data_IF_881306137039
#
_entry.id   IF_881306137039
#
_cell.length_a   1.000
_cell.length_b   1.000
_cell.length_c   1.000
_cell.angle_alpha   90.00
_cell.angle_beta   90.00
_cell.angle_gamma   90.00
#
_symmetry.space_group_name_H-M   'P 1'
#
loop_
_entity.id
_entity.type
_entity.pdbx_description
1 polymer ?
#
# COMPACT_ATOMS: atom_id res chain seq x y z
N UNK A 1 29.50 0.80 -15.14
CA UNK A 1 28.37 0.38 -15.47
C UNK A 1 27.68 -0.94 -15.11
N UNK A 2 26.40 -0.37 -14.94
CA UNK A 2 25.43 -1.55 -14.15
C UNK A 2 24.43 -1.69 -15.14
N UNK A 3 24.64 -2.70 -16.07
CA UNK A 3 23.19 -3.03 -16.91
C UNK A 3 22.64 -4.45 -15.85
N UNK A 4 21.43 -3.86 -15.51
CA UNK A 4 20.55 -4.78 -14.84
C UNK A 4 20.22 -5.95 -15.66
N UNK A 5 20.24 -7.11 -16.50
CA UNK A 5 19.30 -7.67 -17.24
C UNK A 5 17.95 -8.63 -15.87
N UNK A 6 16.88 -7.70 -15.86
CA UNK A 6 15.62 -8.82 -15.25
C UNK A 6 15.55 -10.38 -15.54
N UNK A 7 15.25 -11.37 -14.37
CA UNK A 7 15.24 -12.93 -14.16
C UNK A 7 13.69 -12.11 -14.83
N UNK A 8 13.53 -13.33 -15.67
CA UNK A 8 11.90 -13.19 -15.99
C UNK A 8 10.86 -14.15 -14.72
N UNK A 9 10.25 -13.08 -13.98
CA UNK A 9 9.81 -13.55 -12.92
C UNK A 9 8.20 -12.55 -13.35
N UNK A 10 7.09 -13.31 -13.62
CA UNK A 10 5.86 -13.66 -13.73
C UNK A 10 5.73 -13.50 -12.73
N UNK A 11 5.41 -12.56 -11.77
CA UNK A 11 4.48 -12.31 -10.07
C UNK A 11 3.04 -12.48 -10.34
N UNK A 12 2.52 -13.33 -9.80
CA UNK A 12 0.97 -12.99 -9.68
C UNK A 12 0.85 -12.85 -8.08
N UNK A 13 0.05 -11.89 -8.67
CA UNK A 13 0.27 -10.54 -7.26
C UNK A 13 -1.13 -10.77 -6.15
N UNK A 14 -2.03 -11.60 -7.01
CA UNK A 14 -3.62 -11.72 -6.39
C UNK A 14 -4.12 -12.50 -7.33
N UNK A 15 -5.41 -13.38 -5.77
CA UNK A 15 -5.96 -14.13 -6.99
C UNK A 15 -7.87 -13.76 -6.88
N UNK A 16 -7.58 -14.11 -8.32
CA UNK A 16 -8.93 -13.93 -8.86
C UNK A 16 -8.66 -11.98 -9.45
N UNK A 17 -10.30 -11.54 -9.19
CA UNK A 17 -10.44 -10.03 -9.68
C UNK A 17 -10.60 -9.30 -8.40
N UNK A 18 -9.67 -8.68 -7.75
CA UNK A 18 -9.85 -7.55 -6.41
C UNK A 18 -10.89 -6.59 -6.38
N UNK A 19 -11.49 -6.73 -4.82
CA UNK A 19 -12.85 -5.94 -4.56
C UNK A 19 -12.89 -4.61 -5.76
N UNK A 20 -11.53 -3.29 -5.18
CA UNK A 20 -11.41 -2.23 -5.70
C UNK A 20 -11.85 -2.23 -7.55
N UNK A 21 -11.56 -3.21 -8.10
CA UNK A 21 -11.66 -3.19 -9.83
C UNK A 21 -13.05 -3.65 -10.03
N UNK A 22 -13.91 -4.13 -9.27
CA UNK A 22 -15.05 -4.62 -9.20
C UNK A 22 -16.17 -3.30 -8.60
N UNK A 23 -15.77 -2.76 -7.65
CA UNK A 23 -16.48 -1.75 -7.09
C UNK A 23 -16.22 -0.73 -8.15
N UNK A 24 -15.00 -0.05 -8.49
CA UNK A 24 -14.95 0.92 -9.55
C UNK A 24 -14.62 0.48 -10.91
N UNK A 25 -15.80 -0.02 -11.73
CA UNK A 25 -15.16 -0.34 -12.89
C UNK A 25 -14.54 0.78 -13.68
N UNK A 26 -13.92 1.43 -13.64
CA UNK A 26 -12.36 2.15 -14.53
C UNK A 26 -12.21 1.54 -15.76
N UNK A 27 -12.87 2.03 -16.63
CA UNK A 27 -12.29 1.77 -18.02
C UNK A 27 -11.04 2.36 -18.35
N UNK A 28 -9.75 1.94 -17.86
CA UNK A 28 -8.51 2.91 -18.24
C UNK A 28 -7.92 2.31 -19.31
N UNK A 29 -8.22 2.11 -20.68
CA UNK A 29 -7.48 1.81 -21.84
C UNK A 29 -6.32 2.42 -22.17
N UNK A 30 -5.22 1.87 -21.91
CA UNK A 30 -3.96 2.75 -22.29
C UNK A 30 -3.15 2.01 -23.45
N UNK A 31 -2.49 2.87 -24.61
CA UNK A 31 -2.00 1.88 -25.08
C UNK A 31 -0.97 1.26 -24.75
N UNK A 32 -0.06 -0.03 -25.46
CA UNK A 32 1.23 -0.38 -25.38
C UNK A 32 2.26 0.67 -25.92
N UNK A 33 3.67 0.96 -25.81
CA UNK A 33 4.67 1.43 -26.72
C UNK A 33 4.60 0.54 -27.74
N UNK A 34 4.35 1.53 -28.52
CA UNK A 34 4.51 1.33 -30.00
C UNK A 34 5.89 1.54 -30.93
N UNK A 35 6.86 2.38 -30.56
CA UNK A 35 7.80 2.57 -31.23
C UNK A 35 8.86 3.40 -30.32
N UNK A 36 9.64 3.64 -30.33
CA UNK A 36 11.27 3.46 -29.62
C UNK A 36 10.99 4.94 -28.77
N UNK A 37 11.45 5.70 -27.54
CA UNK A 37 10.93 6.46 -26.80
C UNK A 37 12.24 7.27 -26.10
N UNK A 38 12.35 8.65 -26.25
CA UNK A 38 13.23 9.68 -25.51
C UNK A 38 12.00 10.12 -24.81
N UNK A 39 12.66 10.29 -23.62
CA UNK A 39 11.77 10.95 -22.42
C UNK A 39 12.85 11.52 -21.19
N UNK A 40 12.84 12.23 -20.45
CA UNK A 40 13.66 12.66 -19.56
C UNK A 40 13.37 11.63 -18.04
N UNK A 41 12.00 11.88 -17.41
CA UNK A 41 12.09 10.60 -16.80
C UNK A 41 11.01 9.48 -16.80
N UNK A 42 11.50 8.16 -16.58
CA UNK A 42 10.23 7.58 -16.61
C UNK A 42 10.42 6.96 -15.38
N UNK A 43 9.43 6.46 -15.07
CA UNK A 43 8.55 5.60 -14.19
C UNK A 43 8.14 3.87 -14.45
N UNK A 44 8.32 3.19 -13.67
CA UNK A 44 8.24 1.81 -13.82
C UNK A 44 7.57 1.10 -12.88
N UNK A 45 6.32 0.74 -13.22
CA UNK A 45 4.89 0.68 -12.41
C UNK A 45 3.69 1.65 -12.34
N UNK A 46 2.99 1.61 -12.41
CA UNK A 46 1.59 2.14 -12.34
C UNK A 46 0.73 1.68 -10.81
N UNK A 47 1.35 1.71 -10.15
CA UNK A 47 0.50 1.70 -8.51
C UNK A 47 0.56 2.72 -8.08
N UNK A 48 -0.27 2.41 -6.95
CA UNK A 48 -0.20 4.54 -5.95
C UNK A 48 0.80 4.97 -5.94
N UNK A 49 2.07 3.87 -5.65
CA UNK A 49 3.61 4.94 -5.41
C UNK A 49 3.93 5.28 -6.62
N UNK A 50 3.74 4.88 -7.80
CA UNK A 50 3.79 5.02 -9.35
C UNK A 50 3.07 6.20 -9.32
N UNK A 51 1.57 6.54 -9.18
CA UNK A 51 0.53 7.41 -9.51
C UNK A 51 1.20 8.68 -8.33
N UNK A 52 1.40 9.06 -7.15
CA UNK A 52 2.39 9.49 -6.41
C UNK A 52 3.40 10.16 -6.68
N UNK A 53 4.57 9.28 -6.94
CA UNK A 53 5.47 10.32 -7.47
C UNK A 53 5.77 10.57 -9.22
N UNK A 54 4.51 10.21 -10.09
CA UNK A 54 3.95 10.96 -11.09
C UNK A 54 3.40 12.36 -10.64
N UNK A 55 2.58 12.19 -9.81
CA UNK A 55 1.90 13.00 -9.20
C UNK A 55 3.11 14.63 -8.53
N UNK A 56 3.82 14.16 -7.64
CA UNK A 56 4.91 14.88 -7.55
C UNK A 56 5.79 15.16 -8.22
N UNK A 57 6.33 15.10 -9.62
CA UNK A 57 7.03 14.88 -10.59
C UNK A 57 6.27 16.41 -11.55
N UNK A 58 4.96 15.88 -11.41
CA UNK A 58 4.22 16.91 -12.75
C UNK A 58 3.79 18.42 -11.48
N UNK A 59 3.68 18.10 -10.74
CA UNK A 59 3.09 19.30 -10.11
C UNK A 59 4.47 20.02 -9.98
N UNK A 60 5.93 19.71 -10.06
CA UNK A 60 6.77 20.58 -10.17
C UNK A 60 7.23 21.31 -11.81
N UNK A 61 6.44 20.99 -12.39
CA UNK A 61 6.37 20.85 -13.87
C UNK A 61 7.11 19.83 -14.92
N UNK A 62 7.77 19.23 -14.00
CA UNK A 62 8.52 18.06 -14.73
C UNK A 62 7.48 16.93 -15.56
N UNK A 63 7.75 16.44 -16.88
CA UNK A 63 7.09 15.74 -17.45
C UNK A 63 7.86 14.62 -17.78
N UNK A 64 6.92 13.52 -17.64
CA UNK A 64 7.38 11.85 -17.30
C UNK A 64 6.01 11.48 -17.80
N UNK A 65 6.92 9.99 -17.72
CA UNK A 65 6.26 8.65 -18.88
C UNK A 65 6.04 8.02 -17.57
N UNK A 66 5.15 7.13 -17.72
CA UNK A 66 4.99 5.75 -17.00
C UNK A 66 4.99 4.45 -17.50
N UNK A 67 5.21 3.65 -17.74
CA UNK A 67 5.23 2.30 -18.39
C UNK A 67 4.84 1.16 -17.28
N UNK A 68 4.16 0.19 -17.69
CA UNK A 68 3.41 -0.92 -16.80
C UNK A 68 3.48 -2.13 -17.72
N UNK A 69 3.76 -3.62 -17.32
CA UNK A 69 3.41 -4.53 -18.19
C UNK A 69 1.85 -5.06 -17.65
N UNK A 70 1.55 -4.48 -16.78
CA UNK A 70 -0.34 -4.58 -16.93
C UNK A 70 -1.20 -3.34 -16.98
N UNK A 71 -2.53 -3.07 -16.55
CA UNK A 71 -3.10 -2.34 -16.73
C UNK A 71 -2.80 -1.22 -15.43
N UNK A 72 -3.29 0.04 -15.54
CA UNK A 72 -3.18 1.03 -14.17
C UNK A 72 -3.84 0.04 -12.93
N UNK A 73 -2.51 0.70 -12.32
CA UNK A 73 -3.33 -0.10 -10.80
C UNK A 73 -3.85 -1.30 -10.44
N UNK A 74 -3.84 -2.57 -11.53
CA UNK A 74 -4.06 -4.15 -11.32
C UNK A 74 -3.25 -4.97 -10.87
N UNK A 75 -2.32 -4.07 -9.81
CA UNK A 75 -1.22 -5.03 -9.34
C UNK A 75 -1.55 -4.62 -7.34
N UNK A 76 -0.70 -5.08 -6.57
CA UNK A 76 -1.10 -4.70 -5.27
C UNK A 76 -2.25 -3.94 -4.83
N UNK A 77 -2.04 -2.70 -5.63
CA UNK A 77 -2.98 -1.06 -5.44
C UNK A 77 -4.53 -1.82 -5.24
N UNK A 78 -4.89 -2.67 -6.19
CA UNK A 78 -5.94 -3.22 -6.58
C UNK A 78 -6.18 -4.14 -5.32
N UNK A 79 -5.59 -4.99 -5.04
CA UNK A 79 -5.68 -6.13 -3.68
C UNK A 79 -5.47 -5.38 -2.74
N UNK A 80 -4.93 -4.23 -2.25
CA UNK A 80 -4.74 -3.82 -0.56
C UNK A 80 -6.57 -3.62 -0.29
N UNK A 81 -5.64 -4.03 1.32
CA UNK A 81 -7.03 -3.40 2.46
C UNK A 81 -7.16 -1.66 2.76
N UNK A 82 -6.01 -0.81 2.26
CA UNK A 82 -5.75 0.19 2.03
C UNK A 82 -6.19 1.02 3.73
N UNK A 83 -6.24 0.21 4.67
CA UNK A 83 -5.83 1.05 5.62
C UNK A 83 -4.72 2.01 6.06
N UNK A 84 -4.55 3.33 6.04
CA UNK A 84 -3.61 4.52 6.37
C UNK A 84 -3.58 5.12 7.76
N UNK A 85 -2.51 3.97 7.99
CA UNK A 85 -2.30 3.96 9.91
C UNK A 85 -0.13 4.51 9.81
N UNK A 86 -0.40 5.42 10.82
CA UNK A 86 0.99 5.35 11.41
C UNK A 86 1.94 4.42 11.70
N UNK A 87 1.10 3.93 12.42
CA UNK A 87 1.54 2.23 13.35
C UNK A 87 2.06 1.13 11.58
N UNK A 88 3.13 1.08 11.77
CA UNK A 88 3.71 -0.36 10.54
C UNK A 88 3.29 -1.48 11.60
N UNK A 89 3.56 -2.67 10.39
CA UNK A 89 3.67 -3.93 11.10
C UNK A 89 4.83 -4.20 12.29
N UNK A 90 5.89 -3.35 12.25
CA UNK A 90 6.83 -3.14 13.16
C UNK A 90 6.66 -2.39 14.25
N UNK A 91 6.28 -3.06 15.78
CA UNK A 91 5.63 -2.16 16.96
C UNK A 91 6.91 -0.93 17.06
N UNK A 92 7.07 0.24 17.20
CA UNK A 92 8.26 1.30 17.28
C UNK A 92 8.91 0.55 18.81
N UNK A 93 8.37 0.22 19.69
CA UNK A 93 9.40 -0.44 20.49
C UNK A 93 9.97 -2.03 20.35
N UNK A 94 9.74 -2.06 19.02
CA UNK A 94 10.34 -3.59 18.13
C UNK A 94 11.58 -2.74 17.32
N UNK A 95 11.13 -1.76 16.45
CA UNK A 95 11.62 -1.20 15.28
C UNK A 95 12.69 -0.42 15.80
N UNK A 96 13.04 0.46 17.15
CA UNK A 96 13.36 1.11 18.40
C UNK A 96 15.21 0.35 18.53
N UNK A 97 14.24 -1.19 18.90
CA UNK A 97 16.02 -2.26 18.68
C UNK A 97 16.61 -2.67 17.73
N UNK A 98 15.73 -2.71 16.17
CA UNK A 98 16.20 -3.13 14.98
C UNK A 98 17.16 -1.95 14.49
N UNK A 99 16.38 -0.25 14.69
CA UNK A 99 17.39 0.34 13.76
C UNK A 99 17.82 2.08 14.53
N UNK A 100 17.89 1.34 16.01
CA UNK A 100 17.87 2.50 16.77
C UNK A 100 16.03 3.72 17.49
N UNK A 101 16.21 4.14 18.07
CA UNK A 101 15.06 4.82 18.46
C UNK A 101 14.80 6.08 17.68
N UNK A 102 15.64 6.76 17.70
CA UNK A 102 15.44 7.98 17.01
C UNK A 102 15.19 7.87 14.97
N UNK A 103 15.73 6.67 14.64
CA UNK A 103 15.35 6.60 13.25
C UNK A 103 13.99 5.52 13.27
N UNK A 104 13.71 4.69 14.52
CA UNK A 104 12.41 4.39 14.18
C UNK A 104 11.37 5.23 14.08
N UNK A 105 11.37 6.24 15.63
CA UNK A 105 10.48 7.45 15.54
C UNK A 105 10.45 8.90 14.36
N UNK A 106 11.41 8.62 13.35
CA UNK A 106 11.60 9.27 12.45
C UNK A 106 10.89 8.64 11.60
N UNK A 107 10.53 7.32 11.20
CA UNK A 107 9.76 6.20 10.52
C UNK A 107 8.72 7.05 10.66
N UNK A 108 8.07 6.93 12.12
CA UNK A 108 6.82 6.30 12.74
C UNK A 108 6.11 7.78 11.84
N UNK A 109 6.74 9.47 12.37
CA UNK A 109 6.75 10.41 12.02
C UNK A 109 6.72 10.98 10.41
N UNK A 110 7.25 9.98 10.24
CA UNK A 110 7.11 10.18 8.32
C UNK A 110 5.63 9.62 7.92
N UNK A 111 5.21 8.50 8.98
CA UNK A 111 4.22 6.98 8.23
C UNK A 111 2.90 8.55 8.60
N UNK A 112 2.67 8.92 10.05
CA UNK A 112 2.22 10.03 10.13
C UNK A 112 1.59 11.38 9.41
N UNK A 113 2.78 12.32 8.84
CA UNK A 113 2.51 12.95 8.31
C UNK A 113 2.01 12.56 6.61
N UNK A 114 2.33 11.48 6.22
CA UNK A 114 1.75 10.87 5.02
C UNK A 114 0.56 10.80 4.85
N UNK A 115 -0.24 10.38 5.62
CA UNK A 115 -1.60 10.35 5.88
C UNK A 115 -2.42 11.43 5.47
N UNK A 116 -1.46 13.23 6.31
CA UNK A 116 -1.89 14.12 5.88
C UNK A 116 -1.60 14.78 4.70
N UNK A 117 -0.34 14.34 3.76
CA UNK A 117 0.14 14.40 2.72
C UNK A 117 -0.90 13.96 1.39
N UNK A 118 -1.35 12.54 1.76
CA UNK A 118 -2.12 11.96 0.93
C UNK A 118 -3.34 12.52 0.75
N UNK A 119 -4.50 13.32 2.15
CA UNK A 119 -5.47 13.91 2.12
C UNK A 119 -5.05 15.16 1.35
N UNK A 120 -3.85 16.00 1.48
CA UNK A 120 -3.97 17.53 0.60
C UNK A 120 -3.76 17.26 -0.84
N UNK A 121 -3.14 16.02 -1.56
CA UNK A 121 -2.97 15.86 -2.79
C UNK A 121 -4.32 14.84 -3.12
N UNK A 122 -4.77 14.45 -2.47
CA UNK A 122 -6.41 14.79 -3.05
C UNK A 122 -7.53 15.91 -3.38
N UNK A 123 -6.91 17.08 -2.33
CA UNK A 123 -7.68 18.09 -2.46
C UNK A 123 -7.51 19.11 -3.06
N UNK A 124 -6.02 19.05 -3.28
CA UNK A 124 -5.24 19.42 -4.68
C UNK A 124 -6.16 19.32 -5.54
N UNK A 125 -6.07 18.03 -6.00
CA UNK A 125 -6.62 17.48 -7.19
C UNK A 125 -8.09 17.49 -7.80
N UNK A 126 -9.41 17.53 -6.55
CA UNK A 126 -10.14 17.51 -6.39
C UNK A 126 -10.74 16.24 -7.03
N UNK A 127 -10.09 15.11 -5.89
CA UNK A 127 -9.79 13.51 -6.39
C UNK A 127 -10.55 13.26 -4.89
N UNK A 128 -11.83 12.55 -5.41
CA UNK A 128 -12.61 11.52 -4.34
C UNK A 128 -12.22 10.39 -4.64
N UNK A 129 -11.24 9.86 -3.82
CA UNK A 129 -11.17 8.26 -3.73
C UNK A 129 -11.76 7.93 -2.29
N UNK A 130 -12.33 8.00 -1.71
CA UNK A 130 -13.25 7.59 -0.09
C UNK A 130 -12.21 7.65 0.61
N UNK A 131 -11.18 8.70 0.51
CA UNK A 131 -10.67 9.26 1.70
C UNK A 131 -11.74 9.31 2.82
N UNK A 132 -11.66 9.09 4.30
CA UNK A 132 -12.26 9.06 5.57
C UNK A 132 -10.82 8.94 6.46
N UNK A 133 -11.13 9.88 7.57
CA UNK A 133 -10.43 9.92 8.73
C UNK A 133 -11.07 8.69 9.79
N UNK A 134 -10.27 7.92 10.44
CA UNK A 134 -11.04 7.42 11.42
C UNK A 134 -9.82 7.10 12.29
N UNK A 135 -10.19 6.71 13.35
CA UNK A 135 -9.56 6.43 14.76
C UNK A 135 -9.31 4.52 14.22
N UNK A 136 -8.17 4.13 14.94
CA UNK A 136 -7.32 3.01 14.63
C UNK A 136 -6.98 2.29 16.25
N UNK A 137 -7.38 1.25 16.32
CA UNK A 137 -7.34 0.48 17.51
C UNK A 137 -6.26 -0.58 17.78
N UNK A 138 -5.38 -0.51 18.40
CA UNK A 138 -4.70 -1.88 18.39
C UNK A 138 -4.47 -2.46 20.16
N UNK A 139 -5.10 -3.44 19.49
CA UNK A 139 -5.58 -4.21 20.82
C UNK A 139 -4.85 -5.44 21.23
N UNK A 140 -4.84 -6.17 22.84
CA UNK A 140 -3.88 -7.03 23.26
C UNK A 140 -4.78 -8.43 22.65
N UNK A 141 -4.31 -9.45 21.97
CA UNK A 141 -5.04 -10.51 21.74
C UNK A 141 -4.61 -11.79 22.86
N UNK A 142 -3.49 -11.28 23.42
CA UNK A 142 -3.17 -12.49 24.81
C UNK A 142 -2.04 -11.54 25.38
N UNK A 143 -1.80 -12.62 26.80
CA UNK A 143 -1.03 -11.75 27.58
C UNK A 143 0.96 -10.86 27.09
N UNK A 144 0.75 -11.67 26.28
CA UNK A 144 2.25 -11.01 25.51
C UNK A 144 2.09 -10.04 24.67
N UNK A 145 0.83 -9.79 24.71
CA UNK A 145 0.09 -8.43 23.94
C UNK A 145 0.05 -7.58 24.79
N UNK A 146 -0.38 -7.72 25.92
CA UNK A 146 -0.58 -6.64 26.96
C UNK A 146 0.41 -5.63 27.23
N UNK A 147 1.77 -6.71 27.08
CA UNK A 147 2.96 -6.14 27.10
C UNK A 147 3.97 -5.68 26.31
N UNK A 148 3.24 -5.69 25.10
CA UNK A 148 3.47 -4.92 23.83
C UNK A 148 3.16 -3.69 23.87
N UNK A 149 1.75 -3.74 24.22
CA UNK A 149 0.42 -2.63 24.51
C UNK A 149 1.47 -1.58 25.46
N UNK A 150 1.38 -1.57 25.99
CA UNK A 150 2.33 -1.27 27.68
C UNK A 150 3.71 -0.45 26.96
N UNK A 151 4.38 -1.24 26.80
CA UNK A 151 5.87 -0.88 25.76
C UNK A 151 5.81 0.46 25.06
N UNK A 152 4.84 0.19 23.81
CA UNK A 152 4.37 0.69 23.04
C UNK A 152 3.75 1.89 22.76
N UNK A 153 2.94 1.99 24.03
CA UNK A 153 2.29 2.76 24.58
C UNK A 153 3.27 4.24 25.18
N UNK A 154 4.19 3.81 26.40
CA UNK A 154 5.35 4.52 26.66
C UNK A 154 6.01 4.98 25.97
N UNK A 155 7.06 4.53 25.02
CA UNK A 155 7.93 4.97 23.44
C UNK A 155 6.55 5.99 23.00
N UNK A 156 5.47 5.73 22.28
CA UNK A 156 5.05 6.34 21.93
C UNK A 156 4.83 8.12 22.32
N UNK A 157 4.18 7.64 23.89
CA UNK A 157 3.94 9.04 24.79
C UNK A 157 5.47 9.90 25.00
N UNK A 158 6.28 9.31 25.24
CA UNK A 158 7.82 9.73 25.34
C UNK A 158 8.25 10.83 23.88
N UNK A 159 7.97 10.35 22.96
CA UNK A 159 8.17 11.12 21.78
C UNK A 159 7.04 11.84 20.91
N UNK A 160 5.75 11.61 21.79
CA UNK A 160 4.59 13.00 21.50
C UNK A 160 4.20 12.66 20.55
N UNK A 161 3.74 11.12 20.28
CA UNK A 161 3.11 10.30 19.04
C UNK A 161 1.72 10.11 19.23
N UNK A 162 0.28 10.19 18.79
CA UNK A 162 -0.59 10.29 19.40
C UNK A 162 -1.35 8.87 19.67
N UNK A 163 -1.31 8.45 20.49
CA UNK A 163 -1.79 7.39 21.58
C UNK A 163 -2.15 7.76 22.25
N UNK A 164 -3.51 6.65 22.59
CA UNK A 164 -4.64 6.95 24.31
C UNK A 164 -4.40 5.44 24.60
N UNK A 165 -4.54 4.72 25.76
CA UNK A 165 -3.84 3.82 26.42
C UNK A 165 -5.63 3.41 26.91
N UNK A 166 -6.32 2.74 26.65
CA UNK A 166 -7.85 2.25 26.98
C UNK A 166 -7.70 1.08 27.78
N UNK A 167 -8.29 0.93 28.50
CA UNK A 167 -8.66 -0.65 29.59
C UNK A 167 -9.95 -1.32 29.12
N UNK A 168 -9.92 -1.92 29.66
CA UNK A 168 -10.71 -3.40 29.21
C UNK A 168 -12.32 -2.13 28.90
N UNK A 169 -12.74 -1.72 30.09
CA UNK A 169 -14.33 -1.23 30.03
C UNK A 169 -14.37 0.26 29.51
N UNK A 170 -13.31 0.64 28.85
CA UNK A 170 -13.28 2.13 28.57
C UNK A 170 -13.71 1.75 26.80
N UNK A 171 -12.73 0.72 26.56
CA UNK A 171 -13.01 0.53 25.26
C UNK A 171 -14.49 -0.59 24.46
N UNK A 172 -15.28 -1.70 25.65
CA UNK A 172 -16.51 -1.88 25.87
C UNK A 172 -16.87 -0.73 25.83
N UNK A 173 -17.12 0.59 26.81
CA UNK A 173 -17.89 1.29 27.26
C UNK A 173 -17.89 2.75 25.56
N UNK A 174 -17.02 2.95 25.00
CA UNK A 174 -16.90 4.29 23.79
C UNK A 174 -16.57 3.11 22.67
N UNK A 175 -16.60 1.97 22.50
CA UNK A 175 -16.15 0.96 21.05
C UNK A 175 -17.08 -0.25 20.93
N UNK A 176 -18.24 -0.32 21.76
CA UNK A 176 -18.97 -1.86 22.28
C UNK A 176 -17.78 -2.92 21.47
N UNK A 177 -16.50 -3.18 22.02
CA UNK A 177 -15.67 -4.44 21.43
C UNK A 177 -14.91 -5.18 22.85
N UNK A 178 -15.22 -6.21 22.62
CA UNK A 178 -15.11 -7.18 23.31
C UNK A 178 -13.09 -7.67 22.74
N UNK A 179 -12.45 -7.42 24.15
CA UNK A 179 -11.27 -7.45 23.30
C UNK A 179 -10.20 -8.53 25.02
N UNK A 180 -9.10 -9.09 24.60
CA UNK A 180 -8.51 -9.88 25.54
C UNK A 180 -8.47 -9.34 27.08
N UNK A 181 -7.77 -7.88 27.16
CA UNK A 181 -7.27 -6.92 27.32
C UNK A 181 -7.87 -5.32 27.55
N UNK A 182 -6.29 -4.54 26.82
CA UNK A 182 -6.70 -2.24 26.76
C UNK A 182 -6.71 -2.74 25.46
N UNK A 183 -6.44 -1.48 25.24
CA UNK A 183 -5.66 -1.11 23.75
C UNK A 183 -5.21 0.24 23.43
N UNK A 184 -4.54 0.54 22.48
CA UNK A 184 -3.97 1.80 21.78
C UNK A 184 -4.85 2.58 21.20
N UNK A 185 -5.44 3.62 21.58
CA UNK A 185 -6.24 4.46 20.63
C UNK A 185 -5.52 5.13 19.74
N UNK A 186 -6.05 5.62 18.57
CA UNK A 186 -5.04 6.47 17.47
C UNK A 186 -6.04 7.16 16.96
N UNK A 187 -6.19 8.78 16.73
CA UNK A 187 -7.39 9.05 16.20
C UNK A 187 -6.96 9.87 14.73
N UNK A 188 -5.46 9.49 13.96
CA UNK A 188 -4.89 9.91 13.45
C UNK A 188 -4.71 8.84 12.29
N UNK A 189 -5.83 8.32 11.85
CA UNK A 189 -5.62 7.49 11.19
C UNK A 189 -6.72 7.46 9.98
N UNK A 190 -6.50 7.33 8.74
CA UNK A 190 -7.45 6.90 7.79
C UNK A 190 -7.77 5.81 6.97
N UNK A 191 -8.95 5.43 6.22
CA UNK A 191 -8.71 4.87 5.20
C UNK A 191 -9.16 5.46 3.36
N UNK A 192 -8.94 4.79 2.22
CA UNK A 192 -8.93 4.91 1.14
C UNK A 192 -9.32 3.73 0.10
N UNK A 193 -9.60 4.03 -1.14
CA UNK A 193 -9.70 3.47 -2.08
C UNK A 193 -8.56 3.58 -2.74
N UNK A 194 -7.15 2.91 -2.53
CA UNK A 194 -5.95 2.72 -3.68
C UNK A 194 -6.18 2.82 -4.83
N UNK A 195 -6.67 1.78 -5.50
CA UNK A 195 -7.02 2.20 -6.83
C UNK A 195 -7.25 3.20 -7.65
N UNK A 196 -8.87 3.36 -6.89
CA UNK A 196 -9.46 5.04 -7.48
C UNK A 196 -8.48 5.96 -7.48
N UNK A 197 -7.85 5.88 -6.05
CA UNK A 197 -6.73 7.37 -5.89
C UNK A 197 -5.66 7.40 -7.01
N UNK A 198 -5.24 6.04 -7.38
CA UNK A 198 -3.80 5.67 -8.40
C UNK A 198 -4.23 6.00 -9.79
N UNK A 199 -5.72 5.41 -9.81
CA UNK A 199 -5.95 6.18 -11.87
C UNK A 199 -7.04 6.90 -11.98
N UNK A 200 -7.35 7.37 -10.66
CA UNK A 200 -8.01 9.12 -10.61
C UNK A 200 -6.35 10.09 -10.89
N UNK A 201 -5.34 9.87 -10.46
CA UNK A 201 -4.19 10.61 -10.02
C UNK A 201 -3.14 10.95 -11.87
N UNK A 202 -3.61 9.43 -11.66
CA UNK A 202 -2.73 9.55 -13.14
C UNK A 202 -3.92 9.99 -14.55
N UNK A 203 -5.07 10.01 -14.63
CA UNK A 203 -6.28 10.34 -15.62
C UNK A 203 -5.85 12.18 -14.91
N UNK A 204 -5.70 12.81 -14.39
CA UNK A 204 -6.06 13.98 -13.78
C UNK A 204 -4.39 14.84 -14.57
N UNK A 205 -3.49 14.23 -14.39
CA UNK A 205 -1.99 14.52 -14.99
C UNK A 205 -2.33 14.02 -16.47
N UNK A 206 -2.99 13.37 -16.88
CA UNK A 206 -3.10 13.26 -18.60
C UNK A 206 -4.16 13.53 -19.16
N UNK A 207 -5.01 15.32 -18.38
CA UNK A 207 -5.97 15.73 -18.83
C UNK A 207 -5.05 17.33 -19.02
N UNK A 208 -3.86 17.28 -18.44
CA UNK A 208 -3.04 17.93 -18.49
C UNK A 208 -1.83 18.23 -19.46
N UNK A 209 -1.77 17.18 -19.86
CA UNK A 209 -0.45 16.75 -20.93
C UNK A 209 0.62 16.93 -20.19
N UNK A 210 0.62 16.63 -18.88
CA UNK A 210 1.81 16.71 -18.19
C UNK A 210 2.66 15.20 -18.07
N UNK A 211 1.69 14.23 -18.74
CA UNK A 211 2.10 12.40 -18.47
C UNK A 211 2.17 12.04 -19.52
N UNK A 212 2.81 10.75 -19.80
CA UNK A 212 2.05 9.72 -20.93
C UNK A 212 2.15 8.66 -20.11
N UNK A 213 1.54 7.68 -20.46
CA UNK A 213 1.43 6.49 -19.67
C UNK A 213 1.33 5.34 -20.61
N UNK A 214 2.18 4.48 -20.65
CA UNK A 214 1.41 2.96 -21.40
C UNK A 214 1.73 1.95 -20.99
N UNK A 215 0.68 1.00 -21.29
CA UNK A 215 0.22 -0.07 -20.62
C UNK A 215 0.85 -1.63 -21.08
N UNK A 216 0.91 -2.50 -20.50
CA UNK A 216 1.01 -3.66 -21.56
C UNK A 216 2.89 -3.80 -21.99
N UNK A 217 3.60 -2.98 -21.80
CA UNK A 217 5.29 -2.30 -21.90
C UNK A 217 6.10 -2.74 -20.84
N UNK A 218 6.30 -4.11 -20.74
CA UNK A 218 7.24 -4.64 -19.75
C UNK A 218 9.27 -4.25 -20.04
N UNK A 219 9.57 -4.04 -19.05
CA UNK A 219 10.71 -3.59 -19.03
C UNK A 219 11.62 -4.67 -18.56
N UNK A 220 12.63 -5.08 -19.35
CA UNK A 220 13.46 -6.32 -19.41
C UNK A 220 15.17 -6.34 -19.35
N UNK A 221 15.23 -4.75 -19.38
CA UNK A 221 16.41 -4.36 -18.77
C UNK A 221 16.72 -3.02 -18.59
N UNK A 222 17.34 -2.22 -18.00
CA UNK A 222 18.23 -1.41 -17.57
C UNK A 222 19.49 -1.19 -17.52
N UNK A 223 20.13 -0.10 -17.87
CA UNK A 223 21.17 0.24 -18.33
C UNK A 223 21.77 1.42 -18.11
N UNK A 224 22.98 1.60 -17.24
CA UNK A 224 23.06 2.82 -17.28
C UNK A 224 24.31 3.37 -17.89
N UNK A 225 24.31 4.34 -18.66
CA UNK A 225 24.62 5.08 -19.99
C UNK A 225 25.68 6.04 -19.51
N UNK A 226 26.51 6.91 -20.43
CA UNK A 226 27.15 8.16 -20.12
C UNK A 226 25.90 9.50 -20.31
N UNK A 227 24.85 9.34 -20.52
CA UNK A 227 24.01 10.24 -20.90
C UNK A 227 22.45 10.01 -20.18
N UNK A 228 22.63 9.38 -19.51
CA UNK A 228 21.37 8.77 -18.81
C UNK A 228 21.50 7.31 -18.66
N UNK A 229 20.00 6.68 -18.74
CA UNK A 229 19.38 5.30 -18.67
C UNK A 229 19.11 4.99 -20.40
N UNK A 230 19.31 3.47 -20.31
CA UNK A 230 18.91 2.84 -21.73
C UNK A 230 18.00 2.18 -20.65
N UNK A 231 16.83 1.63 -21.75
CA UNK A 231 15.75 0.71 -20.80
C UNK A 231 15.16 -0.09 -22.28
N UNK A 232 14.82 -1.37 -22.00
CA UNK A 232 14.79 -2.33 -23.23
C UNK A 232 13.18 -3.05 -22.82
N UNK A 233 12.30 -3.01 -23.83
CA UNK A 233 10.80 -3.36 -23.42
C UNK A 233 11.22 -5.10 -23.97
N UNK A 234 10.18 -6.03 -23.50
CA UNK A 234 10.04 -6.93 -23.54
C UNK A 234 9.61 -7.03 -25.29
N UNK A 235 9.34 -6.18 -26.43
CA UNK A 235 8.73 -6.18 -27.93
C UNK A 235 10.11 -5.44 -28.38
N UNK A 236 11.52 -5.31 -27.64
CA UNK A 236 12.42 -5.27 -28.11
C UNK A 236 12.79 -3.78 -28.94
N UNK A 237 12.13 -2.59 -28.15
CA UNK A 237 11.47 -1.07 -28.53
C UNK A 237 12.70 -0.82 -27.47
N UNK A 238 13.10 0.63 -27.55
CA UNK A 238 14.13 0.73 -26.88
C UNK A 238 13.65 2.40 -26.14
N UNK A 239 13.99 2.53 -24.71
CA UNK A 239 13.42 4.00 -23.98
C UNK A 239 14.63 4.21 -23.90
N UNK A 240 15.10 5.63 -24.14
CA UNK A 240 16.00 6.35 -23.98
C UNK A 240 15.74 7.66 -22.58
N UNK A 241 16.35 7.81 -21.53
CA UNK A 241 15.90 8.80 -20.40
C UNK A 241 17.22 9.07 -19.55
N UNK A 242 16.88 10.63 -18.77
CA UNK A 242 18.48 10.87 -18.23
C UNK A 242 17.82 9.96 -16.68
N UNK A 243 16.52 9.61 -16.02
CA UNK A 243 16.08 9.00 -14.76
C UNK A 243 15.43 8.25 -14.74
N UNK A 244 15.41 7.28 -14.31
CA UNK A 244 14.50 6.06 -14.10
C UNK A 244 13.98 6.32 -12.80
N UNK A 245 13.00 5.89 -12.20
CA UNK A 245 11.81 5.41 -10.82
C UNK A 245 11.31 4.50 -10.92
N UNK A 246 11.59 3.12 -10.18
CA UNK A 246 11.24 1.73 -9.97
C UNK A 246 10.24 2.24 -8.99
N UNK A 247 9.02 2.02 -9.78
CA UNK A 247 7.59 2.06 -8.68
C UNK A 247 6.89 0.85 -9.13
N UNK A 248 7.93 -0.14 -8.68
CA UNK A 248 7.34 -1.70 -9.87
C UNK A 248 6.49 -2.56 -8.22
N UNK A 249 6.65 -1.67 -7.00
CA UNK A 249 5.85 -2.82 -6.13
C UNK A 249 7.06 -3.69 -5.27
N UNK A 250 6.21 -5.01 -5.28
CA UNK A 250 6.72 -6.47 -4.86
C UNK A 250 7.67 -7.03 -6.07
N UNK A 251 7.77 -6.48 -7.29
CA UNK A 251 8.56 -6.48 -8.10
C UNK A 251 10.07 -6.08 -8.26
N UNK A 252 9.81 -4.80 -7.51
CA UNK A 252 10.87 -4.13 -7.51
C UNK A 252 12.59 -4.70 -7.01
N UNK A 253 11.87 -5.69 -6.66
CA UNK A 253 13.11 -6.62 -6.42
C UNK A 253 14.28 -7.37 -7.51
N UNK A 254 13.46 -7.27 -7.95
CA UNK A 254 13.72 -7.78 -9.92
C UNK A 254 15.21 -6.74 -10.01
N UNK A 255 14.90 -5.04 -9.91
CA UNK A 255 15.97 -3.90 -10.17
C UNK A 255 16.87 -4.01 -9.36
N UNK A 256 17.05 -4.67 -8.00
CA UNK A 256 18.10 -4.40 -6.70
C UNK A 256 19.07 -5.67 -6.88
N UNK A 257 20.47 -5.33 -6.82
CA UNK A 257 21.46 -6.21 -7.41
C UNK A 257 21.56 -7.63 -6.36
N UNK A 258 20.90 -6.99 -4.96
CA UNK A 258 20.71 -7.71 -3.81
C UNK A 258 19.07 -8.34 -3.28
N UNK A 259 19.01 -9.65 -2.90
CA UNK A 259 17.08 -9.54 -2.27
C UNK A 259 17.40 -9.14 -1.25
N UNK A 260 16.62 -8.21 -1.12
CA UNK A 260 16.32 -7.00 -0.09
C UNK A 260 15.06 -7.20 1.30
N UNK A 261 14.09 -8.06 0.42
CA UNK A 261 13.06 -8.66 0.69
C UNK A 261 12.48 -10.30 0.83
N UNK A 262 11.80 -10.41 1.96
CA UNK A 262 11.17 -12.03 1.92
C UNK A 262 9.48 -11.41 1.68
N UNK A 263 9.69 -11.80 0.51
CA UNK A 263 7.55 -12.36 0.28
C UNK A 263 7.06 -12.93 0.68
N UNK A 264 5.78 -12.78 1.23
CA UNK A 264 4.93 -13.64 2.02
C UNK A 264 3.47 -13.43 1.45
N UNK A 265 2.74 -14.44 1.25
CA UNK A 265 1.45 -14.63 0.70
C UNK A 265 0.37 -14.00 2.27
N UNK A 266 -0.31 -13.07 1.66
CA UNK A 266 -1.56 -12.41 2.59
C UNK A 266 -2.74 -12.40 2.21
N UNK A 267 -3.89 -12.64 3.17
CA UNK A 267 -5.38 -13.17 2.49
C UNK A 267 -5.95 -11.71 3.32
N UNK A 268 -6.77 -11.20 2.43
CA UNK A 268 -8.20 -10.41 2.03
C UNK A 268 -9.04 -11.05 2.04
N UNK A 269 -10.59 -10.45 2.80
CA UNK A 269 -11.77 -10.71 2.38
C UNK A 269 -12.54 -9.93 2.68
N UNK A 270 -13.62 -9.87 2.08
CA UNK A 270 -14.32 -8.28 2.18
C UNK A 270 -15.98 -9.54 2.13
N UNK A 271 -16.85 -8.87 3.45
CA UNK A 271 -18.09 -9.61 3.31
C UNK A 271 -18.75 -9.48 2.38
N UNK A 272 -20.13 -9.97 2.32
CA UNK A 272 -21.16 -9.22 1.69
C UNK A 272 -22.03 -8.50 2.79
N UNK A 273 -22.87 -7.34 2.05
CA UNK A 273 -23.40 -5.87 2.42
C UNK A 273 -24.31 -6.72 3.98
N UNK A 274 -23.91 -5.67 4.82
CA UNK A 274 -24.36 -5.93 6.34
C UNK A 274 -25.59 -4.87 6.90
N UNK A 275 -25.99 -4.89 7.36
CA UNK A 275 -27.18 -3.94 8.20
C UNK A 275 -25.90 -3.00 9.08
N UNK A 276 -26.39 -1.25 9.01
CA UNK A 276 -25.42 -0.48 9.13
C UNK A 276 -25.60 -0.65 10.97
N UNK A 277 -26.54 -1.58 11.74
CA UNK A 277 -26.63 -1.66 13.09
C UNK A 277 -25.69 -2.74 13.32
N UNK A 278 -25.17 -3.88 12.36
CA UNK A 278 -24.39 -4.68 12.56
C UNK A 278 -22.96 -4.47 12.49
N UNK A 279 -22.33 -2.96 12.05
CA UNK A 279 -21.15 -2.93 11.73
C UNK A 279 -20.37 -2.41 13.17
N UNK A 280 -19.68 -2.46 14.11
CA UNK A 280 -19.07 -1.90 15.08
C UNK A 280 -19.18 -0.75 15.17
N UNK A 281 -19.21 0.12 16.29
CA UNK A 281 -19.84 1.34 16.94
C UNK A 281 -18.33 2.92 16.52
N UNK A 282 -18.16 3.77 15.64
CA UNK A 282 -17.42 4.40 15.42
C UNK A 282 -16.99 3.95 13.59
N UNK A 283 -16.95 2.79 13.78
CA UNK A 283 -16.30 2.12 11.95
C UNK A 283 -15.02 1.98 12.30
N UNK A 284 -14.23 2.41 13.38
CA UNK A 284 -12.97 2.15 13.65
C UNK A 284 -12.22 0.97 12.78
N UNK A 285 -10.59 1.62 12.19
CA UNK A 285 -9.56 0.90 12.38
C UNK A 285 -9.49 -0.35 13.36
N UNK A 286 -9.50 -1.52 13.03
CA UNK A 286 -9.08 -2.69 13.96
C UNK A 286 -7.99 -3.48 13.48
N UNK A 287 -6.33 -3.66 14.44
CA UNK A 287 -5.60 -4.63 14.79
C UNK A 287 -5.50 -5.34 16.04
N UNK A 288 -4.51 -6.27 15.55
CA UNK A 288 -4.14 -7.01 16.94
C UNK A 288 -2.61 -7.49 17.21
N UNK A 289 -2.12 -7.74 18.41
CA UNK A 289 -0.69 -8.03 18.86
C UNK A 289 -1.00 -9.54 18.05
N UNK A 290 -1.20 -9.91 17.68
CA UNK A 290 -1.19 -11.50 17.19
C UNK A 290 -0.18 -12.00 16.30
N UNK A 291 0.16 -13.08 16.18
CA UNK A 291 1.06 -13.64 14.77
C UNK A 291 0.91 -14.93 14.44
N UNK A 292 0.41 -14.46 13.49
CA UNK A 292 0.06 -13.84 12.65
C UNK A 292 -1.21 -13.28 13.19
N UNK A 293 -0.92 -11.58 12.45
CA UNK A 293 -1.94 -10.51 12.68
C UNK A 293 -3.22 -10.57 12.01
N UNK A 294 -4.58 -10.33 12.57
CA UNK A 294 -5.69 -9.52 12.02
C UNK A 294 -5.87 -8.34 12.15
N UNK A 295 -6.46 -7.66 11.00
CA UNK A 295 -6.82 -6.17 10.78
C UNK A 295 -8.07 -6.47 9.93
N UNK A 296 -8.81 -5.45 10.53
CA UNK A 296 -10.30 -5.27 9.84
C UNK A 296 -10.98 -3.45 9.92
N UNK A 297 -11.23 -3.22 8.57
CA UNK A 297 -12.06 -1.99 8.51
C UNK A 297 -13.58 -2.21 7.84
N UNK A 298 -14.03 -1.14 7.55
CA UNK A 298 -15.57 -0.99 6.96
C UNK A 298 -15.25 -0.48 5.61
N UNK A 299 -16.01 -0.92 4.73
CA UNK A 299 -16.28 0.00 3.09
C UNK A 299 -17.72 -0.18 2.84
N UNK A 300 -18.24 1.42 3.06
CA UNK A 300 -19.19 1.10 3.02
C UNK A 300 -20.27 0.27 4.28
N UNK A 301 -21.28 -0.50 3.70
CA UNK A 301 -21.73 -1.42 4.40
C UNK A 301 -20.91 -2.75 4.26
N UNK A 302 -19.79 -3.10 4.07
CA UNK A 302 -19.18 -4.52 4.73
C UNK A 302 -18.22 -4.21 5.09
N UNK A 303 -18.01 -5.28 5.00
CA UNK A 303 -16.27 -5.32 6.44
C UNK A 303 -15.20 -6.42 5.54
N UNK A 304 -14.05 -5.41 5.62
CA UNK A 304 -12.63 -6.37 4.80
C UNK A 304 -11.75 -6.39 6.55
N UNK A 305 -11.50 -7.58 5.75
CA UNK A 305 -10.76 -8.45 6.92
C UNK A 305 -9.38 -8.92 5.84
N UNK A 306 -8.03 -8.60 6.73
CA UNK A 306 -6.91 -9.30 6.57
C UNK A 306 -6.24 -9.42 7.35
N UNK A 307 -5.00 -10.22 6.47
CA UNK A 307 -4.07 -11.03 7.95
C UNK A 307 -3.80 -12.44 7.36
N UNK A 308 -3.40 -13.50 8.43
CA UNK A 308 -3.27 -14.64 8.42
C UNK A 308 -1.82 -15.05 7.72
N UNK A 309 -0.95 -14.51 7.32
CA UNK A 309 0.46 -14.51 6.71
C UNK A 309 0.73 -15.82 6.27
N UNK A 310 1.01 -16.25 5.37
CA UNK A 310 2.14 -17.50 5.15
C UNK A 310 3.62 -17.09 4.61
N UNK A 311 4.22 -18.20 4.84
CA UNK A 311 5.89 -17.65 4.69
C UNK A 311 6.14 -18.24 3.47
N UNK A 312 5.14 -18.34 2.48
CA UNK A 312 5.55 -18.38 1.07
C UNK A 312 5.08 -17.26 0.11
N UNK A 313 5.58 -17.66 -1.23
CA UNK A 313 4.87 -16.82 -2.38
C UNK A 313 4.55 -17.44 -3.72
N UNK A 314 3.93 -18.47 -3.26
CA UNK A 314 3.36 -19.86 -4.39
C UNK A 314 2.27 -18.98 -4.59
N UNK A 315 1.62 -18.95 -6.29
CA UNK A 315 0.37 -18.52 -6.12
C UNK A 315 -0.71 -19.62 -6.00
N UNK A 316 -0.08 -21.06 -6.49
CA UNK A 316 -1.21 -22.00 -6.08
C UNK A 316 -1.51 -22.47 -4.71
N UNK A 317 -0.46 -22.65 -4.27
CA UNK A 317 -0.28 -22.92 -2.75
C UNK A 317 -1.14 -21.94 -2.07
N UNK A 318 -0.90 -20.87 -2.38
CA UNK A 318 -1.79 -19.26 -1.81
C UNK A 318 -3.61 -19.54 -2.03
N UNK A 319 -3.45 -20.39 -3.11
CA UNK A 319 -5.08 -20.25 -3.83
C UNK A 319 -5.67 -21.10 -3.30
N UNK A 320 -5.05 -22.49 -2.68
CA UNK A 320 -5.82 -23.68 -2.35
C UNK A 320 -6.42 -23.43 -0.80
N UNK A 321 -5.26 -22.01 -0.27
CA UNK A 321 -5.57 -22.15 1.28
C UNK A 321 -6.69 -20.98 1.38
N UNK A 322 -7.14 -20.55 0.44
CA UNK A 322 -8.54 -19.10 0.46
C UNK A 322 -9.57 -19.80 0.58
N UNK A 323 -10.25 -21.19 0.65
CA UNK A 323 -11.54 -21.63 1.37
C UNK A 323 -11.25 -21.64 2.56
N UNK A 324 -9.93 -22.42 3.21
CA UNK A 324 -9.41 -22.47 4.59
C UNK A 324 -9.15 -21.12 5.28
N UNK A 325 -8.63 -19.97 4.65
CA UNK A 325 -8.62 -18.78 5.53
C UNK A 325 -9.81 -17.83 5.22
N UNK A 326 -11.33 -18.35 4.70
CA UNK A 326 -12.80 -18.09 4.76
C UNK A 326 -13.06 -18.34 6.17
N UNK A 327 -12.11 -19.39 7.04
CA UNK A 327 -13.40 -20.18 7.77
C UNK A 327 -12.43 -19.89 8.92
N UNK A 328 -11.73 -18.86 9.26
CA UNK A 328 -11.19 -18.53 10.70
C UNK A 328 -11.13 -16.77 10.97
#
# INVERSE_FOLDING_TARGET
>A
RKNIKLKRITMDLHSGLPYWIIKNPLFNYYNPLKENLDTDIIIIGSGITGALVAHELCRTGLKCCVVDKRSIATGSSAASTALLQYEIDVPLCRMAKQIGEQNAVIAYRSCLQSISDIENVLKETGIDADFEWMPSIFYASDEKGVKLIEHEYEIRKRHGLPTELLNKEELHKRYKLETYAGALLNHQSAQIDAYKAATKLFRFHLQKDDLRIFTHTEIISCEETSQGCRLETREGLVIQCKYVIIAAGFEAGQFLPKKVMKLTSTYALISHPVDHKDLWTKRCLIWETGEPYIYVRTCDNRIIIGGEDEEFCDPEARDELLRKKTEI
#
